data_IF_293344369349
#
_entry.id   IF_293344369349
#
_cell.length_a   1.000
_cell.length_b   1.000
_cell.length_c   1.000
_cell.angle_alpha   90.00
_cell.angle_beta   90.00
_cell.angle_gamma   90.00
#
_symmetry.space_group_name_H-M   'P 1'
#
loop_
_entity.id
_entity.type
_entity.pdbx_description
1 polymer ?
#
# COMPACT_ATOMS: atom_id res chain seq x y z
N UNK A 1 5.04 -1.89 31.76
CA UNK A 1 4.38 -1.00 31.02
C UNK A 1 2.68 -1.62 30.92
N UNK A 2 2.08 -0.27 31.88
CA UNK A 2 0.51 -0.88 32.42
C UNK A 2 -0.56 -0.96 30.89
N UNK A 3 -0.82 -2.23 30.87
CA UNK A 3 -1.54 -2.51 29.38
C UNK A 3 -2.96 -1.44 29.30
N UNK A 4 -3.55 -0.58 30.59
CA UNK A 4 -4.04 0.42 30.27
C UNK A 4 -3.28 1.47 29.51
N UNK A 5 -2.17 1.94 29.98
CA UNK A 5 -1.90 2.65 29.12
C UNK A 5 -1.69 2.68 27.81
N UNK A 6 -1.03 1.64 27.55
CA UNK A 6 -1.22 1.28 26.02
C UNK A 6 -2.47 1.23 25.34
N UNK A 7 -3.60 0.46 25.86
CA UNK A 7 -4.63 0.48 25.19
C UNK A 7 -4.89 1.87 24.96
N UNK A 8 -5.02 2.98 26.17
CA UNK A 8 -5.26 4.31 26.30
C UNK A 8 -4.80 5.13 25.08
N UNK A 9 -3.14 4.74 24.65
CA UNK A 9 -2.09 5.59 23.76
C UNK A 9 -2.86 4.85 22.56
N UNK A 10 -3.29 3.78 21.88
CA UNK A 10 -3.48 3.16 20.87
C UNK A 10 -5.02 4.11 20.70
N UNK A 11 -6.05 4.19 21.47
CA UNK A 11 -7.00 5.29 21.28
C UNK A 11 -6.85 5.96 20.69
N UNK A 12 -5.79 6.77 21.60
CA UNK A 12 -5.84 7.95 21.52
C UNK A 12 -5.12 8.40 20.04
N UNK A 13 -4.57 7.74 19.72
CA UNK A 13 -3.67 7.89 18.15
C UNK A 13 -4.41 7.51 16.98
N UNK A 14 -5.53 6.28 17.29
CA UNK A 14 -6.51 5.89 16.33
C UNK A 14 -7.63 7.22 16.22
N UNK A 15 -7.96 7.33 17.18
CA UNK A 15 -9.10 9.37 17.28
C UNK A 15 -7.89 10.18 16.64
N UNK A 16 -6.89 10.39 16.77
CA UNK A 16 -5.95 11.52 16.04
C UNK A 16 -6.42 11.36 14.60
N UNK A 17 -6.16 9.82 14.03
CA UNK A 17 -5.91 9.79 12.65
C UNK A 17 -7.55 9.74 11.98
N UNK A 18 -8.28 9.21 12.99
CA UNK A 18 -10.21 9.93 12.21
C UNK A 18 -10.35 11.30 12.58
N UNK A 19 -10.05 12.18 13.35
CA UNK A 19 -9.80 13.37 13.22
C UNK A 19 -9.30 14.09 11.96
N UNK A 20 -8.20 13.44 11.74
CA UNK A 20 -7.59 13.61 10.40
C UNK A 20 -8.46 13.75 9.22
N UNK A 21 -9.11 12.82 9.13
CA UNK A 21 -9.90 12.34 7.77
C UNK A 21 -10.97 12.94 8.11
N UNK A 22 -11.50 13.61 8.97
CA UNK A 22 -12.66 14.28 9.21
C UNK A 22 -12.54 15.64 9.04
N UNK A 23 -11.30 16.07 8.79
CA UNK A 23 -10.97 17.15 8.25
C UNK A 23 -10.79 17.61 7.02
N UNK A 24 -10.11 16.86 6.28
CA UNK A 24 -10.67 16.18 4.76
C UNK A 24 -11.83 15.97 4.35
N UNK A 25 -12.95 15.30 5.20
CA UNK A 25 -13.92 15.59 4.37
C UNK A 25 -15.11 16.59 4.54
N UNK A 26 -14.64 17.21 5.68
CA UNK A 26 -15.03 19.34 6.29
C UNK A 26 -14.55 19.64 4.31
N UNK A 27 -13.40 19.72 3.95
CA UNK A 27 -12.49 20.50 2.96
C UNK A 27 -13.28 19.90 1.75
N UNK A 28 -13.57 18.73 1.98
CA UNK A 28 -13.84 18.28 0.44
C UNK A 28 -15.49 18.94 0.35
N UNK A 29 -16.06 18.89 1.15
CA UNK A 29 -17.40 19.43 1.29
C UNK A 29 -17.58 20.71 1.00
N UNK A 30 -16.55 21.48 1.40
CA UNK A 30 -16.72 22.94 1.22
C UNK A 30 -16.36 23.26 -0.36
N UNK A 31 -15.32 22.48 -0.77
CA UNK A 31 -14.97 22.74 -2.07
C UNK A 31 -15.92 22.50 -2.95
N UNK A 32 -16.83 20.93 -3.05
CA UNK A 32 -18.38 21.08 -3.48
C UNK A 32 -18.91 21.47 -3.64
N UNK A 33 -19.20 22.42 -2.26
CA UNK A 33 -20.21 23.67 -2.54
C UNK A 33 -19.48 24.66 -3.46
N UNK A 34 -18.73 25.42 -3.86
CA UNK A 34 -18.22 26.36 -4.60
C UNK A 34 -17.74 25.49 -6.30
N UNK A 35 -17.94 24.38 -6.46
CA UNK A 35 -17.66 23.56 -7.27
C UNK A 35 -18.87 23.58 -8.37
N UNK A 36 -18.84 24.41 -9.69
CA UNK A 36 -19.90 24.31 -10.77
C UNK A 36 -19.46 23.32 -11.26
N UNK A 37 -18.48 22.80 -11.45
CA UNK A 37 -18.83 21.36 -12.25
C UNK A 37 -19.13 20.17 -12.46
N UNK A 38 -20.56 19.55 -12.35
CA UNK A 38 -21.42 18.62 -11.83
C UNK A 38 -20.28 17.19 -11.67
N UNK A 39 -19.71 16.93 -12.28
CA UNK A 39 -18.73 15.78 -12.22
C UNK A 39 -17.48 16.06 -11.22
N UNK A 40 -17.05 17.27 -10.86
CA UNK A 40 -16.14 17.62 -10.24
C UNK A 40 -16.72 17.71 -8.21
N UNK A 41 -18.01 18.21 -8.74
CA UNK A 41 -19.15 17.99 -7.31
C UNK A 41 -19.10 16.48 -6.50
N UNK A 42 -19.69 16.05 -7.94
CA UNK A 42 -19.97 14.52 -6.96
C UNK A 42 -18.41 13.87 -6.50
N UNK A 43 -17.31 13.92 -7.40
CA UNK A 43 -16.33 13.70 -7.04
C UNK A 43 -15.97 13.87 -5.72
N UNK A 44 -15.93 15.40 -5.25
CA UNK A 44 -15.74 15.57 -4.29
C UNK A 44 -16.69 15.42 -2.89
N UNK A 45 -17.53 14.91 -3.31
CA UNK A 45 -18.61 14.10 -2.19
C UNK A 45 -18.41 12.85 -2.09
N UNK A 46 -18.15 11.95 -2.98
CA UNK A 46 -17.45 11.14 -2.50
C UNK A 46 -16.41 10.86 -1.87
N UNK A 47 -15.14 11.76 -2.01
CA UNK A 47 -14.09 11.92 -1.35
C UNK A 47 -14.80 12.46 0.14
N UNK A 48 -15.11 13.16 0.60
CA UNK A 48 -16.07 13.55 2.10
C UNK A 48 -16.58 12.45 2.54
N UNK A 49 -17.61 11.30 1.58
CA UNK A 49 -17.99 10.43 2.31
C UNK A 49 -17.46 9.61 2.63
N UNK A 50 -16.28 9.01 1.60
CA UNK A 50 -14.82 8.17 2.31
C UNK A 50 -14.18 8.63 3.01
N UNK A 51 -14.08 9.51 3.62
CA UNK A 51 -13.06 10.45 4.55
C UNK A 51 -13.79 10.25 5.94
N UNK A 52 -15.40 10.42 5.70
CA UNK A 52 -16.14 10.15 6.85
C UNK A 52 -16.48 8.35 6.96
N UNK A 53 -16.12 7.89 6.68
CA UNK A 53 -16.32 6.51 6.57
C UNK A 53 -14.66 5.73 7.24
N UNK A 54 -13.94 5.88 6.72
CA UNK A 54 -12.28 5.36 6.93
C UNK A 54 -11.72 6.53 7.53
N UNK A 55 -11.04 6.13 8.22
CA UNK A 55 -10.36 5.05 9.21
C UNK A 55 -11.21 4.34 10.01
N UNK A 56 -12.30 5.35 10.42
CA UNK A 56 -12.92 4.66 11.71
C UNK A 56 -14.02 3.83 11.80
N UNK A 57 -14.27 3.41 10.23
CA UNK A 57 -14.80 1.93 10.03
C UNK A 57 -13.95 1.05 9.08
N UNK A 58 -14.42 -0.10 9.02
CA UNK A 58 -13.26 -0.44 7.66
C UNK A 58 -14.27 -0.44 6.90
N UNK A 59 -13.28 -0.04 5.73
CA UNK A 59 -13.73 -0.16 4.46
C UNK A 59 -14.51 -1.45 3.31
N UNK A 60 -14.97 -1.23 3.18
CA UNK A 60 -16.13 -2.22 2.51
C UNK A 60 -15.93 -2.00 0.86
N UNK A 61 -15.58 -1.35 0.04
CA UNK A 61 -15.50 -1.01 -1.36
C UNK A 61 -14.05 -0.86 -1.20
N UNK A 62 -13.27 -1.09 -2.93
CA UNK A 62 -12.34 -1.05 -3.09
C UNK A 62 -11.56 0.36 -3.13
N UNK A 63 -12.46 1.45 -3.46
CA UNK A 63 -12.00 3.02 -3.44
C UNK A 63 -11.94 3.17 -1.46
N UNK A 64 -12.38 3.31 -0.76
CA UNK A 64 -12.43 2.81 0.99
C UNK A 64 -11.36 2.29 1.40
N UNK A 65 -10.98 1.04 1.06
CA UNK A 65 -9.74 0.37 1.00
C UNK A 65 -8.39 1.21 0.47
N UNK A 66 -8.00 1.38 -0.40
CA UNK A 66 -7.69 2.55 -1.38
C UNK A 66 -7.17 3.58 -0.26
N UNK A 67 -7.78 4.57 0.31
CA UNK A 67 -8.13 5.56 1.15
C UNK A 67 -7.91 4.80 2.60
N UNK A 68 -8.45 3.62 3.22
CA UNK A 68 -7.99 3.40 4.06
C UNK A 68 -6.34 3.11 4.47
N UNK A 69 -5.74 2.47 3.50
CA UNK A 69 -4.38 2.47 3.13
C UNK A 69 -3.59 3.33 3.59
N UNK A 70 -4.27 4.40 2.74
CA UNK A 70 -3.34 5.58 2.90
C UNK A 70 -3.24 6.75 4.30
N UNK A 71 -4.46 6.71 4.61
CA UNK A 71 -4.89 7.04 6.42
C UNK A 71 -3.67 5.91 6.92
N UNK A 72 -3.66 4.97 7.25
CA UNK A 72 -2.97 4.08 8.22
C UNK A 72 -1.47 4.38 7.70
N UNK A 73 -1.13 4.94 6.32
CA UNK A 73 0.10 5.18 6.21
C UNK A 73 0.30 6.31 6.69
N UNK A 74 -0.21 7.65 6.19
CA UNK A 74 0.01 8.89 6.67
C UNK A 74 -0.20 8.98 8.02
N UNK A 75 -1.01 7.99 8.66
CA UNK A 75 -0.39 8.35 10.37
C UNK A 75 0.83 7.52 10.80
N UNK A 76 0.79 6.19 10.32
CA UNK A 76 1.82 5.96 10.98
C UNK A 76 3.44 7.05 10.50
N UNK A 77 3.25 8.13 9.73
CA UNK A 77 4.58 8.06 9.25
C UNK A 77 4.38 9.47 10.10
N UNK A 78 3.43 10.23 9.81
CA UNK A 78 3.26 11.65 11.03
C UNK A 78 3.32 11.42 12.46
N UNK A 79 3.34 10.11 12.94
CA UNK A 79 3.33 9.74 14.52
C UNK A 79 4.66 9.64 14.96
N UNK A 80 5.33 7.92 13.97
CA UNK A 80 6.40 7.81 14.39
C UNK A 80 7.65 8.52 13.43
N UNK A 81 7.71 9.27 12.03
CA UNK A 81 8.12 9.86 11.33
C UNK A 81 10.04 8.48 10.94
N UNK A 82 9.59 6.63 10.64
CA UNK A 82 10.00 6.02 10.44
C UNK A 82 11.09 6.13 9.37
N UNK A 83 12.24 5.50 9.45
CA UNK A 83 12.96 5.07 8.16
C UNK A 83 12.31 4.11 6.91
N UNK A 84 11.80 3.10 7.59
CA UNK A 84 10.59 2.30 6.97
C UNK A 84 9.13 2.54 7.37
N UNK A 85 8.18 2.32 6.14
CA UNK A 85 7.16 2.31 6.47
C UNK A 85 6.33 1.39 5.54
N UNK A 86 6.08 0.02 5.41
CA UNK A 86 5.89 -0.60 4.01
C UNK A 86 4.43 -1.33 4.31
N UNK A 87 3.84 -1.18 3.15
CA UNK A 87 2.43 -1.25 3.32
C UNK A 87 1.89 -2.86 3.16
N UNK A 88 3.20 -3.74 2.94
CA UNK A 88 3.12 -5.35 3.01
C UNK A 88 2.48 -5.63 1.77
N UNK A 89 1.75 -6.77 1.66
CA UNK A 89 1.24 -7.67 0.63
C UNK A 89 0.21 -7.30 0.16
N UNK A 90 0.54 -6.10 -0.47
CA UNK A 90 -0.64 -4.79 -1.49
C UNK A 90 -1.62 -5.62 -2.13
N UNK A 91 -1.05 -6.62 -2.94
CA UNK A 91 -2.27 -7.40 -3.73
C UNK A 91 -2.77 -8.80 -3.17
N UNK A 92 -2.50 -8.91 -2.00
CA UNK A 92 -2.91 -9.86 -1.36
C UNK A 92 -4.52 -9.43 -0.60
N UNK A 93 -4.15 -8.55 0.45
CA UNK A 93 -5.49 -8.09 1.13
C UNK A 93 -5.98 -6.25 0.41
N UNK A 94 -5.71 -6.31 -1.19
CA UNK A 94 -6.83 -5.32 -1.86
C UNK A 94 -7.74 -5.95 -2.63
N UNK A 95 -7.18 -7.08 -3.26
CA UNK A 95 -7.84 -8.31 -4.23
C UNK A 95 -9.31 -8.53 -3.68
N UNK A 96 -9.03 -8.58 -2.64
CA UNK A 96 -11.03 -9.09 -1.74
C UNK A 96 -12.07 -8.06 -2.20
N UNK A 97 -11.58 -6.39 -2.16
CA UNK A 97 -12.20 -6.02 -2.05
C UNK A 97 -12.42 -5.12 -3.58
N UNK A 98 -11.39 -5.55 -4.49
CA UNK A 98 -11.59 -5.04 -6.03
C UNK A 98 -11.96 -6.59 -6.56
N UNK A 99 -12.22 -7.73 -6.05
CA UNK A 99 -12.98 -8.78 -7.04
C UNK A 99 -14.39 -8.60 -6.65
N UNK A 100 -14.87 -8.32 -5.39
CA UNK A 100 -15.98 -8.06 -4.56
C UNK A 100 -16.63 -6.48 -5.90
N UNK A 101 -16.48 -5.67 -5.82
CA UNK A 101 -16.99 -4.59 -6.46
C UNK A 101 -16.92 -4.61 -8.06
N UNK A 102 -15.70 -5.24 -8.61
CA UNK A 102 -15.53 -6.12 -9.94
C UNK A 102 -17.08 -7.09 -10.21
N UNK A 103 -17.67 -7.82 -9.10
CA UNK A 103 -18.57 -9.14 -9.59
C UNK A 103 -19.73 -7.87 -9.59
N UNK A 104 -19.87 -7.06 -8.68
CA UNK A 104 -21.02 -5.87 -8.66
C UNK A 104 -21.11 -5.02 -9.56
N UNK A 105 -20.11 -4.92 -10.67
CA UNK A 105 -20.51 -3.76 -11.34
C UNK A 105 -20.22 -2.52 -10.87
N UNK A 106 -19.32 -2.41 -9.73
CA UNK A 106 -19.30 -0.81 -8.81
C UNK A 106 -17.86 -0.26 -9.24
N UNK A 107 -17.15 -0.82 -9.95
CA UNK A 107 -15.45 -0.42 -10.14
C UNK A 107 -15.46 -1.03 -11.76
N UNK A 108 -14.55 -0.39 -12.86
CA UNK A 108 -14.20 -0.71 -13.64
C UNK A 108 -12.62 -1.62 -13.46
N UNK A 109 -11.55 -2.24 -13.89
CA UNK A 109 -10.51 -2.55 -14.30
C UNK A 109 -9.42 -0.55 -14.08
N UNK A 110 -10.05 0.08 -15.13
CA UNK A 110 -9.62 0.92 -15.71
C UNK A 110 -9.78 2.01 -14.19
N UNK A 111 -11.01 2.36 -13.76
CA UNK A 111 -11.24 3.00 -12.07
C UNK A 111 -10.60 2.50 -11.42
N UNK A 112 -9.93 1.22 -11.73
CA UNK A 112 -9.16 0.59 -10.35
C UNK A 112 -7.64 0.90 -10.24
N UNK A 113 -7.30 1.05 -11.69
CA UNK A 113 -5.87 1.10 -12.05
C UNK A 113 -5.76 2.62 -11.69
N UNK A 114 -6.55 3.60 -11.86
CA UNK A 114 -6.57 5.00 -11.87
C UNK A 114 -6.81 5.18 -10.33
N UNK A 115 -7.38 4.77 -9.25
CA UNK A 115 -7.03 4.61 -7.79
C UNK A 115 -5.28 4.27 -7.46
N UNK A 116 -5.12 3.18 -8.30
CA UNK A 116 -4.09 2.76 -7.57
C UNK A 116 -2.68 3.72 -7.50
N UNK A 117 -2.71 4.40 -9.48
CA UNK A 117 -2.14 5.45 -9.45
C UNK A 117 -1.50 6.45 -8.72
N UNK A 118 -3.22 6.78 -8.21
CA UNK A 118 -3.18 8.30 -7.38
C UNK A 118 -2.64 8.19 -5.92
N UNK A 119 -2.64 6.53 -5.61
CA UNK A 119 -2.31 5.93 -4.39
C UNK A 119 -0.32 6.24 -4.61
N UNK A 120 -0.10 5.83 -5.58
CA UNK A 120 1.56 5.83 -6.04
C UNK A 120 2.38 7.20 -6.16
N UNK A 121 1.15 8.29 -6.50
CA UNK A 121 1.43 9.79 -6.44
C UNK A 121 1.44 9.96 -5.33
N UNK A 122 0.29 9.40 -4.47
CA UNK A 122 0.57 10.15 -2.97
C UNK A 122 1.79 9.34 -1.82
N UNK A 123 2.25 8.22 -2.27
CA UNK A 123 3.71 7.67 -1.70
C UNK A 123 4.82 8.72 -2.13
N UNK A 124 4.64 9.14 -2.93
CA UNK A 124 5.89 10.32 -3.50
C UNK A 124 5.98 11.80 -3.38
N UNK A 125 4.61 11.76 -2.43
CA UNK A 125 4.89 12.97 -1.92
C UNK A 125 4.98 13.62 -0.78
N UNK A 126 5.31 12.45 0.06
CA UNK A 126 6.00 12.20 1.52
C UNK A 126 7.86 12.81 1.24
N UNK A 127 7.90 13.50 2.31
CA UNK A 127 8.93 14.06 2.59
C UNK A 127 9.75 13.65 4.02
N UNK A 128 11.03 13.09 3.87
CA UNK A 128 11.00 12.48 5.35
C UNK A 128 12.42 13.47 5.82
N UNK A 129 11.59 13.94 7.01
CA UNK A 129 12.64 14.87 7.75
C UNK A 129 13.51 13.93 9.03
N UNK A 130 14.68 14.70 8.42
CA UNK A 130 15.89 13.76 9.41
C UNK A 130 17.13 15.10 10.15
N UNK A 131 17.57 14.28 11.06
CA UNK A 131 18.84 15.31 11.65
C UNK A 131 19.99 15.16 10.64
N UNK A 132 20.25 16.35 10.78
CA UNK A 132 21.51 16.26 10.18
C UNK A 132 23.07 15.43 10.15
N UNK A 133 23.09 14.61 11.10
CA UNK A 133 23.62 13.40 11.23
C UNK A 133 23.16 12.58 10.73
N UNK A 134 21.94 12.17 10.32
CA UNK A 134 21.31 11.17 9.81
C UNK A 134 21.36 11.74 8.11
N UNK A 135 21.63 13.05 7.39
CA UNK A 135 21.74 13.35 6.54
C UNK A 135 22.82 13.11 5.58
N UNK A 136 24.02 12.83 6.57
CA UNK A 136 25.32 12.75 5.91
C UNK A 136 25.47 11.37 5.24
N UNK A 137 24.08 10.06 5.78
CA UNK A 137 24.22 9.12 5.18
C UNK A 137 23.07 8.77 4.09
N UNK A 138 21.85 9.35 4.59
CA UNK A 138 20.50 9.45 4.04
C UNK A 138 20.07 10.34 3.29
N UNK A 139 20.77 11.25 2.95
CA UNK A 139 20.59 12.39 2.07
C UNK A 139 20.16 12.18 1.03
N UNK A 140 18.95 12.76 0.25
CA UNK A 140 18.65 12.29 -1.20
C UNK A 140 17.86 11.02 -1.33
N UNK A 141 17.66 10.46 0.01
CA UNK A 141 16.64 8.92 0.29
C UNK A 141 15.00 9.40 0.82
N UNK A 142 13.68 8.54 0.07
CA UNK A 142 12.77 8.93 0.84
C UNK A 142 12.33 8.03 2.06
N UNK A 143 11.41 7.97 2.70
CA UNK A 143 11.14 6.60 3.32
C UNK A 143 11.13 5.68 2.72
N UNK A 144 11.73 4.59 3.33
CA UNK A 144 11.11 3.11 2.23
C UNK A 144 9.63 3.00 2.63
N UNK A 145 9.30 2.73 1.76
CA UNK A 145 7.13 2.35 1.34
C UNK A 145 7.23 1.23 0.64
N UNK A 146 8.01 0.30 0.65
CA UNK A 146 8.22 -0.71 -0.06
C UNK A 146 6.57 -2.02 0.14
N UNK A 147 5.84 -2.11 -1.13
CA UNK A 147 5.09 -2.82 -1.44
C UNK A 147 5.45 -4.55 -1.73
N UNK A 148 5.04 -5.22 -1.64
CA UNK A 148 5.25 -6.66 -1.66
C UNK A 148 4.29 -7.25 -2.73
N UNK A 149 4.25 -8.05 -3.97
CA UNK A 149 3.08 -8.55 -5.11
C UNK A 149 4.07 -9.84 -5.10
N UNK A 150 2.70 -10.94 -5.15
CA UNK A 150 3.06 -12.15 -5.62
C UNK A 150 3.53 -13.27 -4.67
N UNK A 151 4.65 -14.09 -4.96
CA UNK A 151 5.01 -15.20 -4.14
C UNK A 151 3.81 -16.10 -4.00
N UNK A 152 3.66 -16.57 -2.63
CA UNK A 152 2.60 -17.95 -2.41
C UNK A 152 1.55 -17.33 -1.38
N UNK A 153 0.43 -18.09 -1.64
CA UNK A 153 -0.38 -17.69 -0.33
C UNK A 153 -0.40 -18.62 0.65
N UNK A 154 -0.78 -18.26 1.80
CA UNK A 154 -0.62 -19.00 3.08
C UNK A 154 -0.70 -20.81 2.57
N UNK A 155 -1.59 -21.21 1.41
CA UNK A 155 -1.56 -22.56 1.57
C UNK A 155 -0.66 -23.01 0.40
N UNK A 156 0.52 -22.20 0.13
CA UNK A 156 1.26 -22.22 -0.82
C UNK A 156 1.20 -22.06 -2.48
N UNK A 157 -0.35 -21.93 -2.40
CA UNK A 157 -0.96 -21.99 -3.48
C UNK A 157 -0.09 -20.48 -4.60
N UNK A 158 0.05 -19.90 -6.14
CA UNK A 158 0.94 -19.07 -6.74
C UNK A 158 -0.41 -17.88 -6.00
N UNK A 159 0.15 -16.57 -5.78
CA UNK A 159 -0.25 -15.43 -5.34
C UNK A 159 -0.81 -14.91 -6.59
N UNK A 160 -0.14 -14.44 -7.61
CA UNK A 160 -0.65 -13.63 -8.95
C UNK A 160 -2.07 -13.77 -8.92
N UNK A 161 -2.20 -12.41 -8.90
CA UNK A 161 -3.95 -12.08 -9.09
C UNK A 161 -3.75 -10.51 -10.17
N UNK A 162 -5.54 -9.89 -10.09
CA UNK A 162 -5.33 -8.22 -10.88
C UNK A 162 -4.54 -7.34 -10.60
N UNK A 163 -4.50 -7.24 -8.44
CA UNK A 163 -4.09 -6.09 -8.46
C UNK A 163 -2.07 -6.39 -8.07
N UNK A 164 -1.89 -7.72 -8.15
CA UNK A 164 -0.42 -7.44 -9.09
C UNK A 164 -0.09 -6.80 -10.13
N UNK A 165 -0.50 -7.45 -11.12
CA UNK A 165 -0.43 -6.54 -12.55
C UNK A 165 -0.93 -4.73 -12.38
N UNK A 166 -1.86 -4.19 -11.93
CA UNK A 166 -2.40 -3.53 -11.89
C UNK A 166 -1.10 -2.56 -11.01
N UNK A 167 -0.44 -2.91 -10.23
CA UNK A 167 0.59 -2.29 -8.97
C UNK A 167 2.34 -2.34 -9.71
N UNK A 168 2.38 -3.35 -10.91
CA UNK A 168 3.72 -3.39 -12.10
C UNK A 168 3.13 -2.09 -13.02
N UNK A 169 1.61 -2.36 -13.22
CA UNK A 169 1.64 -1.10 -13.98
C UNK A 169 1.69 0.20 -13.91
N UNK A 170 1.02 0.21 -12.51
CA UNK A 170 1.48 2.18 -12.11
C UNK A 170 2.89 2.12 -11.54
N UNK A 171 3.51 1.16 -11.52
CA UNK A 171 4.99 1.39 -11.37
C UNK A 171 5.56 2.19 -12.86
N UNK A 172 5.30 1.18 -13.81
CA UNK A 172 5.83 2.05 -15.01
C UNK A 172 4.94 3.04 -15.64
N UNK A 173 3.81 3.31 -15.40
CA UNK A 173 3.19 4.56 -15.79
C UNK A 173 3.71 5.61 -15.14
N UNK A 174 3.37 5.80 -13.39
CA UNK A 174 3.64 7.14 -12.87
C UNK A 174 5.29 7.31 -12.58
N UNK A 175 6.56 6.19 -12.44
CA UNK A 175 7.82 6.36 -12.69
C UNK A 175 8.30 7.31 -11.31
N UNK A 176 7.49 7.10 -10.48
CA UNK A 176 7.97 7.88 -9.29
C UNK A 176 9.02 6.97 -8.01
N UNK A 177 9.68 7.83 -7.71
CA UNK A 177 10.63 6.54 -6.76
C UNK A 177 10.16 6.13 -5.37
N UNK A 178 8.87 6.64 -5.20
CA UNK A 178 8.21 5.48 -3.82
C UNK A 178 6.41 5.60 -4.50
N UNK A 179 6.39 4.58 -4.09
CA UNK A 179 6.59 3.69 -3.24
C UNK A 179 7.59 2.68 -3.85
N UNK A 180 8.33 1.86 -3.59
CA UNK A 180 9.06 0.80 -3.72
C UNK A 180 8.24 -0.60 -4.10
N UNK A 181 8.73 -1.06 -5.38
CA UNK A 181 8.42 -2.43 -5.62
C UNK A 181 8.92 -3.40 -5.41
N UNK A 182 8.55 -4.22 -4.67
CA UNK A 182 9.30 -6.08 -5.00
C UNK A 182 7.87 -6.63 -5.05
N UNK A 183 8.66 -8.05 -5.88
CA UNK A 183 8.24 -8.68 -6.55
C UNK A 183 9.08 -10.02 -5.72
N UNK A 184 8.03 -10.86 -5.81
CA UNK A 184 8.64 -12.58 -4.69
C UNK A 184 8.14 -13.22 -6.00
N UNK A 185 8.93 -14.19 -6.41
CA UNK A 185 8.81 -15.10 -7.92
C UNK A 185 9.44 -16.63 -7.33
N UNK A 186 8.84 -17.31 -7.50
CA UNK A 186 8.81 -19.03 -7.99
C UNK A 186 8.73 -19.91 -8.81
N UNK A 187 9.05 -21.20 -8.59
CA UNK A 187 9.29 -21.71 -9.95
C UNK A 187 7.91 -22.24 -11.05
N UNK A 188 6.85 -22.04 -10.38
CA UNK A 188 5.30 -22.20 -10.59
C UNK A 188 4.54 -20.82 -10.89
N UNK A 189 5.54 -19.57 -11.13
CA UNK A 189 5.04 -18.52 -11.30
C UNK A 189 4.42 -18.49 -12.38
N UNK A 190 3.27 -17.47 -13.10
CA UNK A 190 2.57 -17.41 -14.06
C UNK A 190 3.52 -17.12 -15.44
N UNK A 191 3.41 -17.45 -16.52
CA UNK A 191 4.87 -16.77 -17.49
C UNK A 191 4.27 -15.46 -17.98
N UNK A 192 2.83 -14.81 -18.32
CA UNK A 192 2.35 -13.44 -18.12
C UNK A 192 3.04 -13.01 -17.06
N UNK A 193 3.23 -13.64 -15.71
CA UNK A 193 3.53 -12.31 -14.48
C UNK A 193 5.19 -11.94 -14.47
N UNK A 194 5.72 -13.32 -15.26
CA UNK A 194 7.34 -13.10 -15.37
C UNK A 194 7.80 -12.38 -16.16
N UNK A 195 6.63 -12.05 -17.44
CA UNK A 195 6.99 -11.26 -18.59
C UNK A 195 6.51 -9.41 -18.05
N UNK A 196 5.36 -9.95 -17.32
CA UNK A 196 5.45 -7.99 -17.23
C UNK A 196 6.59 -7.60 -16.06
N UNK A 197 6.97 -8.55 -15.44
CA UNK A 197 8.12 -8.20 -14.59
C UNK A 197 8.91 -7.90 -15.01
N UNK A 198 9.47 -8.69 -16.13
CA UNK A 198 10.89 -8.86 -16.68
C UNK A 198 10.43 -7.18 -18.11
N UNK A 199 9.37 -7.01 -18.51
CA UNK A 199 8.94 -5.61 -19.05
C UNK A 199 9.32 -4.85 -18.12
N UNK A 200 9.12 -4.16 -16.96
CA UNK A 200 8.99 -3.28 -15.83
C UNK A 200 10.37 -3.25 -15.51
N UNK A 201 11.19 -4.31 -15.42
CA UNK A 201 13.05 -4.07 -15.44
C UNK A 201 13.37 -3.49 -16.53
N UNK A 202 12.85 -3.26 -17.68
CA UNK A 202 13.48 -2.96 -18.60
C UNK A 202 13.38 -1.70 -19.32
N UNK A 203 12.42 -1.13 -18.45
CA UNK A 203 12.09 0.73 -18.20
C UNK A 203 13.19 1.37 -17.70
N UNK A 204 14.35 0.74 -16.73
CA UNK A 204 15.37 1.16 -16.05
C UNK A 204 14.83 2.26 -15.02
N UNK A 205 13.66 1.73 -14.36
CA UNK A 205 13.15 2.77 -13.35
C UNK A 205 13.74 2.33 -11.91
N UNK A 206 14.32 1.54 -11.84
CA UNK A 206 15.40 0.62 -10.69
C UNK A 206 14.24 -0.44 -10.13
N UNK A 207 12.63 -0.60 -9.88
CA UNK A 207 12.02 -1.41 -9.77
C UNK A 207 11.81 -2.40 -10.69
N UNK A 208 10.80 -3.53 -10.53
CA UNK A 208 10.69 -4.08 -9.41
C UNK A 208 12.39 -4.17 -8.44
N UNK A 209 12.15 -4.37 -6.90
CA UNK A 209 13.11 -5.73 -6.70
C UNK A 209 12.63 -7.12 -6.61
N UNK A 210 13.52 -8.06 -7.41
CA UNK A 210 13.19 -9.24 -7.25
C UNK A 210 13.31 -10.67 -6.12
N UNK A 211 12.81 -11.12 -5.47
CA UNK A 211 12.92 -12.08 -4.61
C UNK A 211 12.84 -13.63 -4.60
N UNK A 212 13.83 -14.23 -4.48
CA UNK A 212 13.23 -15.48 -4.30
C UNK A 212 12.44 -16.01 -3.14
N UNK A 213 11.20 -16.32 -3.65
CA UNK A 213 10.30 -16.91 -2.33
C UNK A 213 10.34 -18.16 -1.48
N UNK A 214 11.24 -18.96 -2.31
CA UNK A 214 11.46 -20.20 -1.52
C UNK A 214 12.77 -19.72 -0.28
N UNK A 215 13.65 -18.71 -0.75
CA UNK A 215 14.67 -18.34 0.06
C UNK A 215 13.81 -17.65 1.06
N UNK A 216 13.15 -16.61 1.01
CA UNK A 216 12.63 -16.12 2.14
C UNK A 216 11.72 -16.60 2.95
N UNK A 217 11.47 -17.74 2.55
CA UNK A 217 10.49 -18.66 3.24
C UNK A 217 11.01 -19.68 3.81
N UNK A 218 12.44 -20.20 3.54
CA UNK A 218 13.44 -21.24 4.20
C UNK A 218 13.81 -20.41 5.28
N UNK A 219 14.25 -19.20 5.07
CA UNK A 219 14.48 -18.11 6.27
C UNK A 219 13.53 -18.26 7.75
N UNK A 220 12.55 -17.76 7.10
CA UNK A 220 11.41 -18.16 8.06
C UNK A 220 11.30 -19.01 8.67
N UNK A 221 11.15 -19.82 8.25
CA UNK A 221 11.23 -21.69 8.48
C UNK A 221 12.40 -21.72 9.71
N UNK A 222 13.37 -21.35 9.21
CA UNK A 222 14.62 -21.67 10.21
C UNK A 222 15.13 -20.93 11.30
N UNK A 223 14.22 -19.71 11.21
CA UNK A 223 13.74 -18.37 12.60
C UNK A 223 12.35 -19.41 13.32
N UNK A 224 12.34 -20.21 12.74
CA UNK A 224 10.95 -21.07 13.35
C UNK A 224 9.94 -20.65 13.55
N UNK A 225 9.35 -19.31 12.83
CA UNK A 225 8.24 -19.60 12.27
C UNK A 225 6.98 -20.80 11.46
N UNK A 226 5.64 -20.61 11.33
CA UNK A 226 5.03 -21.93 11.37
C UNK A 226 4.82 -21.59 10.11
N UNK A 227 4.70 -22.57 9.06
CA UNK A 227 5.12 -22.90 7.25
C UNK A 227 4.04 -21.86 6.84
N UNK A 228 2.72 -21.69 7.19
CA UNK A 228 1.51 -20.68 6.72
C UNK A 228 2.18 -19.34 6.93
N UNK A 229 2.49 -18.82 8.16
CA UNK A 229 2.81 -17.40 8.22
C UNK A 229 4.54 -17.37 7.65
N UNK A 230 4.89 -18.24 7.70
CA UNK A 230 6.45 -18.08 6.37
C UNK A 230 6.43 -17.98 5.11
N UNK A 231 5.06 -18.51 4.58
CA UNK A 231 4.56 -17.86 3.49
C UNK A 231 3.97 -16.36 3.12
N UNK A 232 3.59 -16.20 4.52
CA UNK A 232 3.02 -14.56 3.75
C UNK A 232 3.98 -13.39 4.24
N UNK A 233 5.29 -13.82 4.25
CA UNK A 233 6.45 -12.99 4.10
C UNK A 233 6.07 -11.87 3.50
N UNK A 234 6.52 -10.79 3.58
CA UNK A 234 6.74 -9.16 3.15
C UNK A 234 8.12 -9.04 2.90
N UNK A 235 8.61 -7.95 2.15
CA UNK A 235 10.13 -7.14 2.17
C UNK A 235 9.66 -5.87 3.13
N UNK A 236 10.51 -6.16 4.43
CA UNK A 236 10.90 -4.94 5.25
C UNK A 236 11.65 -3.70 4.21
N UNK A 237 11.78 -2.75 3.94
CA UNK A 237 12.79 -1.63 4.16
C UNK A 237 13.45 -2.05 2.76
N UNK A 238 14.59 -2.35 2.94
CA UNK A 238 15.57 -2.13 1.16
C UNK A 238 15.23 -3.91 0.79
N UNK A 239 15.23 -4.73 1.86
CA UNK A 239 15.77 -6.30 1.39
C UNK A 239 15.12 -7.23 2.88
N UNK A 240 14.77 -6.54 3.85
CA UNK A 240 14.46 -7.49 4.78
C UNK A 240 13.09 -8.39 4.96
N UNK A 241 13.03 -9.94 5.11
CA UNK A 241 11.92 -10.44 4.88
C UNK A 241 11.36 -9.94 6.62
N UNK A 242 9.74 -10.33 6.22
CA UNK A 242 9.44 -10.02 7.80
C UNK A 242 8.20 -10.53 7.86
N UNK A 243 7.56 -10.81 8.44
CA UNK A 243 5.56 -10.98 8.53
C UNK A 243 5.17 -9.69 8.57
#
# INVERSE_FOLDING_TARGET
MDKIIFYRSVILTSEGIIRFANRYAEAAELMAKEERDEKRREELLNIAANCRKVPENPPETFYEAIQFVWFTQIGGILSENPLSLNPGRFDQYMNPYYQKDRTQGTITPEEAQELIDALWLKYSEWVWTISANTADYFAGYNQFQNLTVGGRTREGLDATNDITYMALKATEEVKTHQPGLSVRVHADCPQEFLAAVTNLVSKGTGFPAIHNDSVGYQMLINAGYEPEDARDWNNCGCVSSSL
#
